data_IF_407326675371
#
_entry.id   IF_407326675371
#
_cell.length_a   1.000
_cell.length_b   1.000
_cell.length_c   1.000
_cell.angle_alpha   90.00
_cell.angle_beta   90.00
_cell.angle_gamma   90.00
#
_symmetry.space_group_name_H-M   'P 1'
#
loop_
_entity.id
_entity.type
_entity.pdbx_description
1 polymer ?
#
# COMPACT_ATOMS: atom_id res chain seq x y z
N UNK A 1 0.59 20.34 8.37
CA UNK A 1 0.89 18.77 8.53
C UNK A 1 0.02 18.06 7.38
N UNK A 2 1.19 17.48 5.91
CA UNK A 2 0.48 16.87 5.23
C UNK A 2 1.14 15.78 5.17
N UNK A 3 0.07 14.82 4.90
CA UNK A 3 0.48 13.37 5.42
C UNK A 3 -0.10 12.37 3.43
N UNK A 4 0.63 11.61 3.23
CA UNK A 4 0.40 10.97 2.17
C UNK A 4 0.58 9.69 2.91
N UNK A 5 -0.74 8.83 2.00
CA UNK A 5 -0.75 7.56 2.33
C UNK A 5 -0.42 6.48 1.35
N UNK A 6 -0.02 5.46 1.45
CA UNK A 6 0.14 4.28 0.09
C UNK A 6 0.17 2.52 0.51
N UNK A 7 -0.89 2.08 -0.02
CA UNK A 7 -1.58 1.12 0.40
C UNK A 7 -2.00 0.00 -1.20
N UNK A 8 -1.43 -0.97 -1.63
CA UNK A 8 -1.70 -1.60 -2.87
C UNK A 8 -3.06 -2.18 -2.70
N UNK A 9 -3.57 -2.37 -1.73
CA UNK A 9 -5.02 -2.89 -1.76
C UNK A 9 -6.16 -2.00 -1.09
N UNK A 10 -7.04 -2.34 -0.23
CA UNK A 10 -8.21 -1.53 -0.03
C UNK A 10 -8.03 -1.57 1.34
N UNK A 11 -7.74 -1.51 2.67
CA UNK A 11 -7.67 -1.62 3.59
C UNK A 11 -7.73 -0.60 4.72
N UNK A 12 -7.87 -0.48 6.27
CA UNK A 12 -7.84 0.40 7.16
C UNK A 12 -7.10 1.83 6.59
N UNK A 13 -6.37 1.79 5.56
CA UNK A 13 -5.56 3.13 5.35
C UNK A 13 -6.67 3.93 4.24
N UNK A 14 -8.30 3.32 4.03
CA UNK A 14 -8.74 4.43 3.59
C UNK A 14 -9.60 5.14 4.69
N UNK A 15 -9.77 4.04 5.87
CA UNK A 15 -10.27 4.82 7.42
C UNK A 15 -9.65 5.95 8.03
N UNK A 16 -8.09 5.72 7.29
CA UNK A 16 -7.31 7.15 8.21
C UNK A 16 -7.29 8.04 7.17
N UNK A 17 -7.33 8.15 5.25
CA UNK A 17 -7.27 8.71 5.14
C UNK A 17 -8.66 9.94 4.99
N UNK A 18 -9.80 9.12 5.35
CA UNK A 18 -10.84 9.97 5.50
C UNK A 18 -11.19 10.99 6.86
N UNK A 19 -10.38 10.16 7.86
CA UNK A 19 -9.95 10.85 8.87
C UNK A 19 -9.00 12.13 8.95
N UNK A 20 -8.10 12.02 8.19
CA UNK A 20 -6.58 12.61 7.50
C UNK A 20 -7.51 14.01 6.78
N UNK A 21 -8.18 13.53 5.86
CA UNK A 21 -9.08 14.65 4.65
C UNK A 21 -10.13 15.41 5.65
N UNK A 22 -10.61 14.88 6.62
CA UNK A 22 -11.65 15.63 7.49
C UNK A 22 -10.82 16.56 8.44
N UNK A 23 -9.42 16.38 8.57
CA UNK A 23 -8.82 17.62 9.54
C UNK A 23 -7.82 18.38 8.67
N UNK A 24 -8.22 18.16 7.17
CA UNK A 24 -7.36 18.98 6.04
C UNK A 24 -5.97 18.72 5.78
N UNK A 25 -4.93 17.11 6.26
CA UNK A 25 -4.10 16.97 6.60
C UNK A 25 -3.67 15.72 5.33
N UNK A 26 -4.65 15.11 5.01
CA UNK A 26 -4.20 14.62 3.55
C UNK A 26 -3.93 15.17 2.14
N UNK A 27 -2.23 14.36 1.94
CA UNK A 27 -1.76 15.30 0.72
C UNK A 27 -2.69 14.30 -0.54
N UNK A 28 -1.94 12.92 -0.22
CA UNK A 28 -2.62 12.38 -1.00
C UNK A 28 -2.71 10.43 -0.86
N UNK A 29 -3.34 10.12 -1.61
CA UNK A 29 -3.43 8.48 -1.40
C UNK A 29 -3.11 7.89 -2.52
N UNK A 30 -2.30 6.78 -2.45
CA UNK A 30 -1.79 5.75 -3.56
C UNK A 30 -2.39 4.69 -2.99
N UNK A 31 -3.46 3.81 -4.23
CA UNK A 31 -3.66 2.22 -4.32
C UNK A 31 -3.23 1.55 -5.56
N UNK A 32 -3.63 -0.05 -5.60
CA UNK A 32 -3.72 -0.21 -6.80
C UNK A 32 -4.82 -0.73 -6.80
N UNK A 33 -6.00 -0.18 -6.25
CA UNK A 33 -7.62 -0.43 -7.17
C UNK A 33 -7.80 0.67 -7.99
N UNK A 34 -8.70 0.35 -8.94
CA UNK A 34 -9.13 0.77 -10.35
C UNK A 34 -10.00 1.84 -9.74
N UNK A 35 -10.43 3.65 -10.13
CA UNK A 35 -10.47 4.33 -9.53
C UNK A 35 -12.26 4.12 -9.55
N UNK A 36 -12.79 3.20 -10.65
CA UNK A 36 -14.35 3.15 -10.66
C UNK A 36 -14.47 2.26 -9.12
N UNK A 37 -13.70 1.43 -8.35
CA UNK A 37 -14.00 0.91 -7.13
C UNK A 37 -13.97 1.98 -5.75
N UNK A 38 -13.73 2.68 -6.07
CA UNK A 38 -13.53 4.19 -5.27
C UNK A 38 -14.32 5.21 -5.34
N UNK A 39 -15.59 5.07 -5.91
CA UNK A 39 -16.18 6.65 -6.48
C UNK A 39 -17.11 6.59 -4.73
N UNK A 40 -17.09 5.96 -3.79
CA UNK A 40 -17.84 6.00 -3.09
C UNK A 40 -16.66 6.31 -1.51
N UNK A 41 -15.89 6.31 -1.81
CA UNK A 41 -14.84 6.27 -0.62
C UNK A 41 -14.93 7.51 0.57
N UNK A 42 -15.50 8.21 -0.31
CA UNK A 42 -15.72 9.82 0.61
C UNK A 42 -14.42 10.67 0.65
N UNK A 43 -14.00 10.87 -0.09
CA UNK A 43 -12.67 11.47 -0.45
C UNK A 43 -12.59 12.14 -1.78
N UNK A 44 -11.91 13.27 -2.03
CA UNK A 44 -11.64 13.86 -3.00
C UNK A 44 -11.02 13.32 -4.37
N UNK A 45 -11.09 13.40 -5.27
CA UNK A 45 -10.76 12.31 -6.60
C UNK A 45 -8.92 12.62 -7.26
N UNK A 46 -8.96 13.89 -6.73
CA UNK A 46 -7.59 14.83 -7.09
C UNK A 46 -6.69 14.13 -5.93
N UNK A 47 -6.93 13.74 -4.61
CA UNK A 47 -5.97 13.16 -3.40
C UNK A 47 -5.92 11.38 -4.01
N UNK A 48 -6.74 11.12 -4.78
CA UNK A 48 -6.67 9.68 -4.61
C UNK A 48 -5.77 9.31 -6.42
N UNK A 49 -5.18 8.65 -6.21
CA UNK A 49 -3.66 8.32 -7.27
C UNK A 49 -3.72 6.70 -6.87
N UNK A 50 -4.20 6.51 -8.78
CA UNK A 50 -4.04 4.82 -8.82
C UNK A 50 -3.04 4.07 -9.78
N UNK A 51 -3.05 3.24 -9.43
CA UNK A 51 -1.87 2.25 -9.90
C UNK A 51 -2.55 0.60 -10.35
N UNK A 52 -3.44 0.42 -11.12
CA UNK A 52 -4.30 -0.81 -11.15
C UNK A 52 -3.66 -1.84 -12.23
N UNK A 53 -3.06 -1.55 -12.71
CA UNK A 53 -2.41 -2.05 -13.69
C UNK A 53 -1.86 -3.79 -13.61
N UNK A 54 -1.22 -3.87 -12.76
CA UNK A 54 -0.70 -5.41 -12.48
C UNK A 54 -1.74 -5.47 -11.13
N UNK A 55 -2.15 -4.78 -10.10
CA UNK A 55 -2.80 -5.58 -8.88
C UNK A 55 -4.64 -6.16 -9.68
N UNK A 56 -5.21 -5.33 -10.22
CA UNK A 56 -6.14 -5.63 -11.09
C UNK A 56 -6.09 -6.97 -11.77
N UNK A 57 -5.29 -7.29 -12.90
CA UNK A 57 -5.25 -8.84 -13.32
C UNK A 57 -4.84 -9.55 -12.12
N UNK A 58 -3.95 -9.36 -11.59
CA UNK A 58 -3.73 -10.35 -9.98
C UNK A 58 -5.25 -10.26 -9.04
N UNK A 59 -5.54 -9.66 -9.09
CA UNK A 59 -7.34 -9.87 -8.30
C UNK A 59 -7.95 -10.49 -9.10
N UNK A 60 -8.23 -10.63 -10.25
CA UNK A 60 -9.47 -10.75 -11.41
C UNK A 60 -9.02 -11.78 -12.14
N UNK A 61 -7.96 -12.35 -11.52
CA UNK A 61 -7.94 -13.81 -12.44
C UNK A 61 -7.82 -14.92 -11.90
N UNK A 62 -9.04 -15.90 -12.26
CA UNK A 62 -9.97 -16.81 -11.88
C UNK A 62 -8.71 -17.45 -12.10
N UNK A 63 -8.80 -18.66 -10.94
CA UNK A 63 -7.81 -20.23 -10.50
C UNK A 63 -6.46 -19.53 -10.29
N UNK A 64 -5.83 -18.79 -9.89
CA UNK A 64 -4.37 -18.35 -10.15
C UNK A 64 -3.40 -19.74 -9.58
N UNK A 65 -3.75 -20.43 -8.34
CA UNK A 65 -3.33 -21.43 -8.70
C UNK A 65 -3.19 -22.26 -8.97
N UNK A 66 -3.69 -22.61 -10.42
CA UNK A 66 -3.09 -23.32 -11.48
C UNK A 66 -2.09 -22.62 -12.28
N UNK A 67 -1.42 -21.54 -11.65
CA UNK A 67 -0.29 -20.92 -12.39
C UNK A 67 0.92 -21.93 -11.78
N UNK A 68 0.55 -22.04 -10.51
CA UNK A 68 1.73 -22.70 -9.81
C UNK A 68 2.41 -21.67 -8.58
N UNK A 69 2.74 -22.17 -7.77
CA UNK A 69 3.14 -21.23 -6.51
C UNK A 69 4.08 -20.27 -6.91
N UNK A 70 4.97 -20.11 -7.55
CA UNK A 70 6.32 -19.72 -8.09
C UNK A 70 5.95 -18.67 -8.66
N UNK A 71 4.63 -18.47 -9.81
CA UNK A 71 4.30 -17.66 -10.66
C UNK A 71 3.38 -16.92 -9.82
N UNK A 72 2.79 -17.08 -8.87
CA UNK A 72 2.19 -16.18 -8.08
C UNK A 72 2.72 -15.52 -7.35
N UNK A 73 3.70 -15.98 -6.87
CA UNK A 73 4.94 -15.34 -6.03
C UNK A 73 5.63 -14.27 -6.87
N UNK A 74 5.51 -14.76 -7.88
CA UNK A 74 5.94 -13.44 -8.63
C UNK A 74 5.76 -12.20 -8.91
N UNK A 75 4.24 -12.37 -9.39
CA UNK A 75 3.06 -11.96 -9.82
C UNK A 75 3.21 -10.78 -8.38
N UNK A 76 2.46 -11.16 -7.78
CA UNK A 76 2.11 -10.78 -6.18
C UNK A 76 3.55 -10.11 -5.92
N UNK A 77 4.80 -10.48 -6.31
CA UNK A 77 6.04 -9.54 -6.00
C UNK A 77 6.40 -8.02 -7.04
N UNK A 78 6.13 -8.64 -8.36
CA UNK A 78 5.72 -8.00 -9.31
C UNK A 78 4.99 -6.63 -9.10
N UNK A 79 3.40 -7.01 -8.42
CA UNK A 79 2.42 -6.24 -7.80
C UNK A 79 2.95 -5.24 -6.64
N UNK A 80 3.65 -5.55 -5.80
CA UNK A 80 4.09 -4.70 -4.55
C UNK A 80 5.40 -3.73 -5.46
N UNK A 81 6.18 -4.48 -6.01
CA UNK A 81 7.16 -3.44 -6.57
C UNK A 81 7.14 -2.56 -7.49
N UNK A 82 6.14 -2.61 -8.33
CA UNK A 82 5.98 -1.83 -9.63
C UNK A 82 4.75 -0.62 -8.88
N UNK A 83 4.20 -1.22 -8.00
CA UNK A 83 3.12 -0.33 -7.50
C UNK A 83 4.14 0.61 -6.32
N UNK A 84 4.86 0.58 -5.76
CA UNK A 84 6.12 1.43 -4.95
C UNK A 84 6.87 2.35 -5.62
N UNK A 85 7.06 1.35 -6.67
CA UNK A 85 8.29 2.32 -7.75
C UNK A 85 7.41 3.38 -8.28
N UNK A 86 6.10 3.37 -8.22
CA UNK A 86 4.77 4.03 -9.18
C UNK A 86 4.70 5.58 -8.17
N UNK A 87 4.24 4.82 -6.48
CA UNK A 87 3.97 5.43 -5.48
C UNK A 87 5.73 6.58 -5.17
N UNK A 88 6.49 5.83 -5.70
CA UNK A 88 8.26 6.96 -5.27
C UNK A 88 8.18 7.95 -6.16
N UNK A 89 7.92 7.55 -7.08
CA UNK A 89 7.80 8.44 -8.51
C UNK A 89 7.04 9.48 -8.49
N UNK A 90 6.00 9.21 -8.12
CA UNK A 90 4.63 10.20 -8.22
C UNK A 90 4.54 11.21 -6.97
N UNK A 91 5.41 10.13 -5.72
CA UNK A 91 5.14 11.14 -4.18
C UNK A 91 5.02 12.63 -4.42
N UNK A 92 3.98 13.10 -3.84
CA UNK A 92 4.37 14.92 -3.52
C UNK A 92 4.79 15.11 -2.28
N UNK A 93 5.70 16.21 -2.25
CA UNK A 93 6.07 16.91 -0.82
C UNK A 93 5.19 16.36 0.15
N UNK A 94 5.30 15.88 1.19
CA UNK A 94 4.39 15.64 2.42
C UNK A 94 5.90 15.32 3.64
N UNK A 95 4.72 15.49 4.66
CA UNK A 95 5.84 15.64 5.76
C UNK A 95 5.53 14.26 6.95
N UNK A 96 4.82 14.07 6.41
CA UNK A 96 4.77 12.70 6.97
C UNK A 96 4.19 11.24 5.66
N UNK A 97 4.91 10.39 5.83
CA UNK A 97 4.47 9.34 5.00
C UNK A 97 3.99 7.80 5.25
N UNK A 98 3.02 6.99 5.42
CA UNK A 98 2.40 6.08 5.56
C UNK A 98 2.25 5.07 4.65
N UNK A 99 3.05 3.96 4.68
CA UNK A 99 3.82 2.93 4.08
C UNK A 99 3.07 1.51 4.31
N UNK A 100 2.21 0.57 3.25
CA UNK A 100 2.03 -0.92 4.07
C UNK A 100 3.84 -1.08 3.79
N UNK A 101 3.71 -2.51 4.45
CA UNK A 101 4.81 -2.88 5.37
C UNK A 101 5.95 -3.66 3.55
N UNK A 102 4.63 -4.36 2.88
CA UNK A 102 4.83 -5.12 1.85
C UNK A 102 5.38 -4.40 0.48
N UNK A 103 5.08 -3.02 0.91
CA UNK A 103 5.01 -2.28 -0.90
C UNK A 103 5.43 -0.71 -0.47
N UNK A 104 5.95 -0.79 -0.12
CA UNK A 104 6.60 0.49 0.69
C UNK A 104 8.24 0.57 0.57
N UNK A 105 9.29 -0.08 0.29
CA UNK A 105 10.53 0.10 0.29
C UNK A 105 11.22 1.14 -0.40
N UNK A 106 10.55 1.23 -1.55
CA UNK A 106 11.32 2.99 -2.43
C UNK A 106 10.59 4.03 -2.05
N UNK A 107 9.31 3.90 -2.02
CA UNK A 107 8.81 5.30 -1.49
C UNK A 107 8.82 5.54 0.03
N UNK A 108 9.05 4.56 1.19
CA UNK A 108 9.30 5.00 2.25
C UNK A 108 11.06 5.52 1.85
N UNK A 109 11.94 5.18 1.31
CA UNK A 109 13.19 5.72 1.00
C UNK A 109 13.27 6.96 0.68
N UNK A 110 12.54 7.17 -0.67
CA UNK A 110 11.90 8.22 -1.12
C UNK A 110 11.74 9.88 -0.50
N UNK A 111 10.49 9.30 0.54
CA UNK A 111 10.10 9.91 1.83
C UNK A 111 11.29 10.49 2.66
N UNK A 112 11.98 9.99 3.39
CA UNK A 112 13.13 9.87 4.12
C UNK A 112 14.38 11.22 3.11
N UNK A 113 14.22 10.71 1.84
CA UNK A 113 14.34 11.64 1.57
C UNK A 113 14.40 13.21 1.17
N UNK A 114 13.33 13.75 0.77
CA UNK A 114 12.47 14.59 0.98
C UNK A 114 12.44 15.13 2.47
N UNK A 115 12.51 14.63 3.19
CA UNK A 115 12.68 14.99 5.12
C UNK A 115 11.47 14.58 5.41
N UNK A 116 10.81 13.88 5.13
CA UNK A 116 9.25 13.55 5.46
C UNK A 116 9.75 12.23 6.55
N UNK A 117 8.93 12.12 7.03
CA UNK A 117 8.99 11.02 7.91
C UNK A 117 8.43 9.68 8.01
N UNK A 118 9.17 8.25 7.38
CA UNK A 118 8.42 7.43 7.16
C UNK A 118 7.52 6.66 8.37
N UNK A 119 6.47 6.06 8.27
CA UNK A 119 5.94 5.41 9.40
C UNK A 119 5.86 4.10 7.96
N UNK A 120 6.13 2.77 8.69
CA UNK A 120 5.76 1.59 7.80
C UNK A 120 4.39 0.73 9.08
N UNK A 121 3.25 1.16 7.87
CA UNK A 121 2.30 0.08 8.47
C UNK A 121 2.45 -1.41 8.39
N UNK A 122 2.20 -2.02 9.43
CA UNK A 122 1.81 -3.42 9.44
C UNK A 122 0.48 -3.83 10.32
N UNK A 123 -0.14 -4.79 9.28
CA UNK A 123 -1.07 -5.81 9.83
C UNK A 123 -1.08 -6.43 11.13
N UNK A 124 0.20 -7.10 11.08
CA UNK A 124 0.74 -8.18 11.81
C UNK A 124 1.86 -7.95 12.74
N UNK A 125 2.10 -8.45 14.14
CA UNK A 125 3.25 -8.34 14.25
C UNK A 125 4.69 -8.61 13.56
N UNK A 126 6.12 -8.32 13.96
CA UNK A 126 7.18 -8.29 12.83
C UNK A 126 7.27 -10.00 12.78
N UNK A 127 7.61 -10.55 11.84
CA UNK A 127 7.27 -12.08 11.15
C UNK A 127 8.07 -12.56 12.17
N UNK A 128 9.35 -12.71 12.89
CA UNK A 128 10.38 -13.29 13.40
C UNK A 128 9.33 -13.58 14.99
N UNK A 129 8.90 -12.41 15.31
CA UNK A 129 8.04 -12.70 16.68
C UNK A 129 6.85 -13.59 15.91
N UNK A 130 5.70 -13.45 15.29
CA UNK A 130 4.94 -14.27 14.69
C UNK A 130 5.92 -15.72 14.59
N UNK A 131 6.98 -15.88 13.58
CA UNK A 131 7.62 -17.25 13.96
C UNK A 131 7.72 -17.90 14.91
N UNK A 132 8.12 -17.55 15.83
CA UNK A 132 8.99 -17.78 17.15
C UNK A 132 7.25 -18.20 17.71
N UNK A 133 6.19 -17.71 17.47
CA UNK A 133 4.57 -17.58 18.83
C UNK A 133 4.38 -19.50 17.99
N UNK A 134 4.42 -19.19 16.37
CA UNK A 134 4.10 -20.53 15.77
C UNK A 134 4.70 -21.63 15.90
N UNK A 135 5.92 -21.16 16.14
CA UNK A 135 6.62 -22.51 16.88
C UNK A 135 6.85 -23.29 17.92
N UNK A 136 6.31 -22.28 18.67
CA UNK A 136 6.05 -22.81 19.83
C UNK A 136 4.81 -23.68 19.98
N UNK A 137 3.75 -22.90 19.40
CA UNK A 137 2.53 -23.30 19.20
C UNK A 137 2.29 -24.82 18.58
N UNK A 138 3.60 -24.73 17.75
CA UNK A 138 3.53 -26.36 16.74
C UNK A 138 4.43 -27.19 17.70
N UNK A 139 5.21 -27.16 18.90
CA UNK A 139 5.99 -27.88 19.08
C UNK A 139 5.49 -28.78 20.40
#
# INVERSE_FOLDING_TARGET
MRVALSVVGKFHTFDLARELAARNALEAIFTGYPRFKLRNEGLDADKIHTFPWVNTPYMGFPRKERLGNWAVELWEYLNCTTFDAHVARHMPPCDVFVGLSSSSLQSGRRAKAMGARYVCDRGSTHIRHQDTILAEEHA
#
